data_IF_464603018183
#
_entry.id   IF_464603018183
#
_cell.length_a   1.000
_cell.length_b   1.000
_cell.length_c   1.000
_cell.angle_alpha   90.00
_cell.angle_beta   90.00
_cell.angle_gamma   90.00
#
_symmetry.space_group_name_H-M   'P 1'
#
loop_
_entity.id
_entity.type
_entity.pdbx_description
1 polymer ?
#
# COMPACT_ATOMS: atom_id res chain seq x y z
N UNK A 1 -18.75 -6.56 -9.56
CA UNK A 1 -18.64 -5.35 -9.08
C UNK A 1 -17.46 -4.51 -9.44
N UNK A 2 -17.45 -3.66 -10.17
CA UNK A 2 -16.32 -2.57 -10.74
C UNK A 2 -15.19 -2.37 -9.89
N UNK A 3 -14.02 -2.46 -10.29
CA UNK A 3 -12.87 -1.77 -9.90
C UNK A 3 -12.19 -1.04 -11.02
N UNK A 4 -11.93 0.03 -10.48
CA UNK A 4 -10.93 1.31 -10.96
C UNK A 4 -9.19 0.60 -10.87
N UNK A 5 -8.48 0.09 -12.34
CA UNK A 5 -7.33 -0.08 -11.76
C UNK A 5 -6.32 1.35 -12.82
N UNK A 6 -5.51 1.53 -11.89
CA UNK A 6 -5.05 3.15 -11.85
C UNK A 6 -3.30 2.49 -12.55
N UNK A 7 -2.78 2.68 -13.85
CA UNK A 7 -1.68 1.91 -13.93
C UNK A 7 -0.68 3.30 -14.28
N UNK A 8 0.61 3.47 -13.00
CA UNK A 8 1.42 4.08 -13.26
C UNK A 8 3.09 4.25 -13.37
N UNK A 9 3.58 4.29 -14.41
CA UNK A 9 4.92 3.83 -14.68
C UNK A 9 6.05 4.61 -13.69
N UNK A 10 6.70 3.80 -12.85
CA UNK A 10 7.77 3.89 -11.75
C UNK A 10 9.13 4.03 -12.28
N UNK A 11 9.29 3.87 -13.28
CA UNK A 11 10.72 3.50 -14.02
C UNK A 11 11.24 1.94 -13.62
N UNK A 12 12.20 1.81 -14.27
CA UNK A 12 12.74 0.59 -14.18
C UNK A 12 13.59 -0.49 -12.79
N UNK A 13 14.07 0.66 -12.26
CA UNK A 13 14.42 0.36 -11.08
C UNK A 13 13.47 -0.32 -9.49
N UNK A 14 13.88 -1.33 -9.38
CA UNK A 14 12.82 -1.43 -8.21
C UNK A 14 12.46 -0.79 -6.51
N UNK A 15 13.19 -1.14 -6.52
CA UNK A 15 13.95 0.11 -5.02
C UNK A 15 13.03 0.99 -5.08
N UNK A 16 13.49 1.78 -6.45
CA UNK A 16 13.16 3.47 -6.74
C UNK A 16 11.63 3.44 -6.58
N UNK A 17 11.00 1.89 -7.40
CA UNK A 17 9.80 2.33 -7.66
C UNK A 17 8.72 1.08 -6.20
N UNK A 18 9.34 0.89 -5.43
CA UNK A 18 8.75 0.71 -4.17
C UNK A 18 8.58 1.94 -3.13
N UNK A 19 10.11 2.75 -3.20
CA UNK A 19 10.21 3.83 -2.42
C UNK A 19 8.76 4.97 -2.72
N UNK A 20 8.62 5.54 -4.36
CA UNK A 20 7.56 6.21 -4.81
C UNK A 20 6.60 5.42 -4.73
N UNK A 21 6.14 4.12 -4.60
CA UNK A 21 4.88 3.50 -4.09
C UNK A 21 4.18 4.34 -2.64
N UNK A 22 5.46 3.84 -1.40
CA UNK A 22 5.16 3.88 -0.01
C UNK A 22 4.97 5.58 -0.21
N UNK A 23 5.60 6.51 -0.48
CA UNK A 23 5.34 7.99 -0.80
C UNK A 23 4.23 8.34 -1.29
N UNK A 24 4.01 7.81 -2.36
CA UNK A 24 2.40 7.90 -2.90
C UNK A 24 1.46 7.79 -2.01
N UNK A 25 1.69 6.40 -1.40
CA UNK A 25 0.52 6.13 -0.45
C UNK A 25 0.57 6.24 0.84
N UNK A 26 1.48 7.08 1.32
CA UNK A 26 1.53 7.53 2.53
C UNK A 26 1.06 9.43 2.70
N UNK A 27 1.64 9.82 1.21
CA UNK A 27 1.08 11.21 1.35
C UNK A 27 -0.49 11.12 0.86
N UNK A 28 -1.02 10.47 -0.09
CA UNK A 28 -2.64 10.37 -0.38
C UNK A 28 -3.29 9.59 0.65
N UNK A 29 -2.78 8.70 1.42
CA UNK A 29 -3.92 7.52 1.81
C UNK A 29 -3.56 7.34 3.66
N UNK A 30 -2.29 8.01 4.30
CA UNK A 30 -2.04 7.73 5.10
C UNK A 30 -2.41 9.02 6.45
N UNK A 31 -3.08 10.09 5.42
CA UNK A 31 -2.97 11.76 5.87
C UNK A 31 -5.03 11.43 6.39
N UNK A 32 -5.35 11.75 7.61
CA UNK A 32 -6.38 11.82 8.18
C UNK A 32 -7.50 12.59 6.84
N UNK A 33 -7.01 13.73 6.55
CA UNK A 33 -7.88 14.67 5.81
C UNK A 33 -8.05 14.25 4.48
N UNK A 34 -7.41 13.37 3.96
CA UNK A 34 -6.64 12.40 2.85
C UNK A 34 -7.76 11.54 2.68
N UNK A 35 -7.53 10.51 3.54
CA UNK A 35 -9.23 9.40 4.05
C UNK A 35 -10.47 10.21 4.12
N UNK A 36 -10.31 11.13 4.24
CA UNK A 36 -11.92 11.96 4.74
C UNK A 36 -12.64 12.41 3.64
N UNK A 37 -11.78 12.80 2.65
CA UNK A 37 -11.63 13.30 0.88
C UNK A 37 -12.33 12.13 0.40
N UNK A 38 -11.59 11.06 0.51
CA UNK A 38 -11.95 9.54 -0.11
C UNK A 38 -13.56 9.02 0.14
N UNK A 39 -13.80 9.08 0.98
CA UNK A 39 -14.80 9.04 1.64
C UNK A 39 -15.67 9.57 1.28
N UNK A 40 -15.59 11.03 1.22
CA UNK A 40 -16.77 12.11 1.01
C UNK A 40 -16.90 11.61 -0.29
N UNK A 41 -15.82 11.68 -1.26
CA UNK A 41 -16.06 11.21 -2.71
C UNK A 41 -16.51 10.15 -3.40
N UNK A 42 -16.11 8.72 -2.87
CA UNK A 42 -16.31 7.71 -3.02
C UNK A 42 -17.60 7.05 -2.36
N UNK A 43 -18.12 7.82 -1.20
CA UNK A 43 -18.92 7.30 -0.41
C UNK A 43 -18.41 6.15 -0.11
N UNK A 44 -19.15 5.18 0.26
CA UNK A 44 -19.12 3.39 1.23
C UNK A 44 -18.29 2.90 0.84
N UNK A 45 -16.75 3.32 0.89
CA UNK A 45 -15.75 2.66 0.11
C UNK A 45 -14.81 2.66 1.38
N UNK A 46 -14.80 0.99 2.28
CA UNK A 46 -14.25 0.90 3.64
C UNK A 46 -12.84 0.23 3.43
N UNK A 47 -12.20 0.37 1.86
CA UNK A 47 -10.59 -0.54 1.89
C UNK A 47 -10.35 -0.45 0.52
N UNK A 48 -9.10 0.17 0.28
CA UNK A 48 -8.34 0.38 -0.62
C UNK A 48 -7.40 -0.59 -1.00
N UNK A 49 -7.28 -1.17 -1.83
CA UNK A 49 -6.34 -2.59 -1.99
C UNK A 49 -5.61 -2.14 -3.39
N UNK A 50 -4.50 -2.59 -3.30
CA UNK A 50 -2.88 -1.99 -4.28
C UNK A 50 -2.09 -3.08 -3.96
N UNK A 51 -1.25 -2.98 -4.82
CA UNK A 51 0.25 -3.79 -5.51
C UNK A 51 1.21 -3.27 -6.17
N UNK A 52 2.11 -2.96 -6.06
CA UNK A 52 3.42 -2.88 -7.33
C UNK A 52 3.71 -4.38 -8.26
N UNK A 53 3.17 -4.07 -9.11
CA UNK A 53 3.66 -5.24 -10.31
C UNK A 53 4.38 -4.70 -11.02
N UNK A 54 4.93 -5.88 -11.73
CA UNK A 54 6.14 -5.43 -13.00
C UNK A 54 5.52 -6.00 -14.43
N UNK A 55 5.55 -5.48 -15.24
CA UNK A 55 4.99 -5.68 -16.89
C UNK A 55 5.82 -7.20 -17.26
N UNK A 56 6.60 -7.40 -16.98
CA UNK A 56 7.37 -8.63 -17.05
C UNK A 56 6.72 -9.37 -16.76
N UNK A 57 6.45 -9.23 -15.11
CA UNK A 57 5.85 -10.16 -14.34
C UNK A 57 4.49 -11.09 -15.13
N UNK A 58 4.64 -12.16 -15.54
CA UNK A 58 3.07 -12.51 -15.73
C UNK A 58 2.42 -12.87 -14.85
N UNK A 59 2.66 -13.13 -13.23
CA UNK A 59 2.06 -13.18 -12.01
C UNK A 59 1.75 -12.30 -11.68
N UNK A 60 0.30 -12.05 -10.77
CA UNK A 60 -0.18 -10.87 -10.05
C UNK A 60 0.87 -10.44 -8.46
N UNK A 61 2.35 -10.43 -9.04
CA UNK A 61 3.17 -10.22 -7.99
C UNK A 61 3.02 -8.66 -6.99
N UNK A 62 3.11 -8.82 -5.98
CA UNK A 62 3.06 -7.76 -5.31
C UNK A 62 4.87 -7.32 -4.63
N UNK A 63 5.77 -6.48 -5.67
CA UNK A 63 7.14 -6.27 -4.76
C UNK A 63 7.23 -5.10 -3.57
N UNK A 64 6.02 -4.69 -2.97
CA UNK A 64 5.63 -4.43 -1.91
C UNK A 64 5.99 -5.52 -0.60
N UNK A 65 5.32 -6.70 -1.06
CA UNK A 65 5.44 -7.80 -0.40
C UNK A 65 6.37 -8.92 -0.33
N UNK A 66 7.70 -9.08 -0.23
CA UNK A 66 8.16 -9.53 -0.20
C UNK A 66 8.73 -10.64 1.24
N UNK A 67 8.88 -11.77 1.03
CA UNK A 67 9.23 -12.79 2.24
C UNK A 67 10.64 -12.67 2.56
N UNK A 68 11.01 -13.22 3.85
CA UNK A 68 12.15 -12.81 4.17
C UNK A 68 13.28 -13.67 3.58
N UNK A 69 12.98 -14.95 2.26
CA UNK A 69 13.96 -15.44 1.44
C UNK A 69 14.04 -14.41 0.29
N UNK A 70 13.45 -13.74 -0.10
CA UNK A 70 13.17 -12.57 -1.47
C UNK A 70 11.88 -13.03 -2.36
N UNK A 71 10.92 -13.71 -1.62
CA UNK A 71 9.98 -14.21 -2.43
C UNK A 71 9.32 -13.25 -2.63
N UNK A 72 8.74 -12.60 -3.74
CA UNK A 72 7.70 -11.43 -4.26
C UNK A 72 6.25 -12.40 -4.20
N UNK A 73 5.71 -12.14 -3.06
CA UNK A 73 3.70 -13.04 -2.83
C UNK A 73 3.06 -12.06 -3.83
N UNK A 74 2.04 -12.86 -4.11
CA UNK A 74 0.48 -12.64 -5.03
C UNK A 74 -0.54 -11.78 -4.11
N UNK A 75 -0.23 -11.59 -2.68
CA UNK A 75 -1.12 -10.58 -1.84
C UNK A 75 -1.36 -8.76 -2.56
N UNK A 76 -2.60 -8.75 -2.24
CA UNK A 76 -2.49 -7.71 -2.25
C UNK A 76 -2.42 -6.20 -0.83
N UNK A 77 -1.83 -5.68 -0.87
CA UNK A 77 -1.64 -3.88 0.50
C UNK A 77 -2.55 -4.00 0.53
N UNK A 78 -3.28 -3.56 1.55
CA UNK A 78 -4.45 -3.20 1.88
C UNK A 78 -4.37 -2.00 3.19
N UNK A 79 -5.40 -0.84 2.65
CA UNK A 79 -5.80 -0.29 3.53
C UNK A 79 -6.49 0.12 3.32
N UNK A 80 -6.80 -0.13 4.97
CA UNK A 80 -8.49 0.34 5.96
C UNK A 80 -8.93 1.67 5.83
N UNK A 81 -9.94 1.89 5.41
CA UNK A 81 -10.85 3.47 5.51
C UNK A 81 -11.93 3.57 6.57
N UNK A 82 -12.26 2.33 6.82
CA UNK A 82 -13.29 2.07 8.44
C UNK A 82 -12.58 2.53 9.61
N UNK A 83 -13.36 3.36 10.46
CA UNK A 83 -13.11 3.81 11.85
C UNK A 83 -13.16 3.46 12.89
N UNK A 84 -13.41 1.91 12.47
CA UNK A 84 -13.69 0.22 13.18
C UNK A 84 -11.69 0.59 13.89
N UNK A 85 -11.62 0.66 14.89
CA UNK A 85 -10.64 0.40 15.66
C UNK A 85 -10.23 -1.04 15.60
N UNK A 86 -9.95 -1.71 15.22
CA UNK A 86 -9.52 -2.71 14.57
C UNK A 86 -8.21 -2.96 16.08
N UNK A 87 -8.40 -3.46 17.18
CA UNK A 87 -7.69 -3.20 18.22
C UNK A 87 -6.81 -4.41 18.31
N UNK A 88 -6.31 -5.09 17.09
CA UNK A 88 -5.52 -6.59 16.79
C UNK A 88 -4.43 -6.10 15.55
N UNK A 89 -4.34 -4.79 14.99
CA UNK A 89 -3.06 -4.44 14.28
C UNK A 89 -2.20 -3.68 15.03
N UNK A 90 -1.39 -4.98 15.10
CA UNK A 90 0.18 -5.17 15.38
C UNK A 90 0.89 -3.41 15.58
N UNK A 91 1.00 -2.54 16.24
CA UNK A 91 1.98 -1.57 15.91
C UNK A 91 2.85 -1.54 15.13
N UNK A 92 3.22 -1.69 14.02
CA UNK A 92 4.90 -1.23 13.45
C UNK A 92 5.84 -0.41 14.14
N UNK A 93 6.02 -0.71 15.17
CA UNK A 93 7.28 -0.10 15.76
C UNK A 93 8.02 0.22 14.99
N UNK A 94 8.28 1.55 14.28
CA UNK A 94 9.50 1.91 13.42
C UNK A 94 10.20 2.85 14.39
N UNK A 95 10.48 2.52 15.59
CA UNK A 95 11.70 3.96 16.39
C UNK A 95 12.63 3.07 16.86
N UNK A 96 13.12 3.32 15.82
CA UNK A 96 14.98 3.36 15.98
C UNK A 96 15.62 2.97 17.29
N UNK A 97 16.05 1.88 17.63
CA UNK A 97 16.97 2.42 18.83
C UNK A 97 18.19 3.07 18.32
N UNK A 98 17.88 3.89 19.23
CA UNK A 98 19.03 4.88 19.54
C UNK A 98 19.70 4.29 20.79
N UNK A 99 20.53 3.59 20.82
CA UNK A 99 21.60 3.32 22.00
C UNK A 99 22.63 4.42 22.18
N UNK A 100 22.44 4.99 22.98
CA UNK A 100 23.25 6.25 23.58
C UNK A 100 24.45 5.23 24.59
#
# INVERSE_FOLDING_TARGET
MYRLHIDIPLGPNENDAIQQVEDLMHWHFADVDAKEKIKYLMGNVEQINYRLGHDEDRQKSNYLNKTENGHVTNKKSRISLSDSKDDTQEEFDWVGKMEI
#
